data_IF_059185099104
#
_entry.id   IF_059185099104
#
_cell.length_a   1.000
_cell.length_b   1.000
_cell.length_c   1.000
_cell.angle_alpha   90.00
_cell.angle_beta   90.00
_cell.angle_gamma   90.00
#
_symmetry.space_group_name_H-M   'P 1'
#
loop_
_entity.id
_entity.type
_entity.pdbx_description
1 polymer ?
#
# COMPACT_ATOMS: atom_id res chain seq x y z
N UNK A 1 -8.60 -28.32 -2.32
CA UNK A 1 -8.19 -27.30 -1.33
C UNK A 1 -6.72 -26.87 -1.40
N UNK A 2 -5.67 -26.32 -1.94
CA UNK A 2 -3.99 -26.53 -1.96
C UNK A 2 -3.66 -25.54 -0.64
N UNK A 3 -2.95 -26.57 0.18
CA UNK A 3 -2.06 -26.00 0.98
C UNK A 3 -0.55 -25.09 0.34
N UNK A 4 -0.45 -23.70 -0.08
CA UNK A 4 0.73 -23.36 0.08
C UNK A 4 0.13 -22.08 -0.96
N UNK A 5 0.08 -20.80 0.44
CA UNK A 5 1.39 -19.76 0.33
C UNK A 5 0.81 -18.99 1.93
N UNK A 6 1.74 -19.31 2.82
CA UNK A 6 1.33 -18.42 3.89
C UNK A 6 2.44 -17.63 3.99
N UNK A 7 2.95 -16.87 2.48
CA UNK A 7 3.23 -15.55 1.66
C UNK A 7 3.35 -14.55 3.19
N UNK A 8 4.29 -14.09 3.92
CA UNK A 8 4.22 -12.72 4.80
C UNK A 8 3.84 -11.91 4.08
N UNK A 9 2.16 -11.26 4.11
CA UNK A 9 2.05 -10.14 3.17
C UNK A 9 3.28 -9.25 3.00
N UNK A 10 3.72 -9.25 2.64
CA UNK A 10 4.27 -7.40 2.75
C UNK A 10 3.83 -6.37 3.29
N UNK A 11 4.12 -5.49 4.09
CA UNK A 11 3.55 -4.12 4.25
C UNK A 11 3.14 -3.07 3.23
N UNK A 12 3.92 -3.55 2.07
CA UNK A 12 3.42 -3.23 0.83
C UNK A 12 2.13 -3.52 0.07
N UNK A 13 2.16 -4.93 0.41
CA UNK A 13 0.93 -5.78 -0.47
C UNK A 13 -0.12 -5.65 0.59
N UNK A 14 -0.30 -5.54 1.82
CA UNK A 14 -1.28 -4.96 3.25
C UNK A 14 -1.67 -3.76 2.32
N UNK A 15 -0.76 -2.96 2.52
CA UNK A 15 -1.39 -1.08 1.87
C UNK A 15 -1.67 -1.24 0.60
N UNK A 16 -1.47 -1.95 -0.12
CA UNK A 16 -2.09 -2.09 -1.78
C UNK A 16 -3.59 -2.92 -1.40
N UNK A 17 -3.62 -4.12 -0.77
CA UNK A 17 -5.06 -4.44 -0.47
C UNK A 17 -6.09 -3.68 0.13
N UNK A 18 -6.16 -2.90 1.19
CA UNK A 18 -6.84 -1.56 1.97
C UNK A 18 -6.42 -0.70 0.94
N UNK A 19 -6.19 -0.44 0.02
CA UNK A 19 -6.74 0.66 -0.98
C UNK A 19 -7.22 0.14 -2.03
N UNK A 20 -7.05 -0.93 -2.43
CA UNK A 20 -8.31 -1.89 -3.67
C UNK A 20 -9.56 -2.28 -2.81
N UNK A 21 -9.40 -2.64 -1.39
CA UNK A 21 -10.84 -2.70 -0.42
C UNK A 21 -11.51 -1.37 -0.65
N UNK A 22 -11.37 -0.47 -0.32
CA UNK A 22 -11.76 0.85 -0.48
C UNK A 22 -12.00 1.37 -1.76
N UNK A 23 -12.18 0.39 -3.30
CA UNK A 23 -12.70 1.48 -4.42
C UNK A 23 -11.42 1.51 -5.13
N UNK A 24 -10.25 1.31 -5.21
CA UNK A 24 -8.80 1.90 -5.45
C UNK A 24 -8.67 3.00 -5.07
N UNK A 25 -9.00 3.65 -4.18
CA UNK A 25 -8.57 5.20 -3.34
C UNK A 25 -8.70 4.95 -1.67
N UNK A 26 -8.05 5.20 -0.89
CA UNK A 26 -7.94 5.59 0.39
C UNK A 26 -6.80 6.20 1.18
N UNK A 27 -7.92 7.46 2.05
CA UNK A 27 -7.23 8.31 3.33
C UNK A 27 -6.35 7.27 3.85
N UNK A 28 -4.86 8.13 4.32
CA UNK A 28 -3.82 7.88 5.05
C UNK A 28 -4.35 7.90 6.62
N UNK A 29 -5.50 7.90 7.01
CA UNK A 29 -5.75 7.49 8.24
C UNK A 29 -6.55 6.18 8.10
N UNK A 30 -7.32 6.00 7.28
CA UNK A 30 -7.77 4.33 6.85
C UNK A 30 -6.78 3.26 6.85
N UNK A 31 -5.65 3.86 6.04
CA UNK A 31 -4.62 2.99 5.79
C UNK A 31 -3.93 2.72 7.37
N UNK A 32 -3.95 3.20 8.00
CA UNK A 32 -2.82 3.12 9.30
C UNK A 32 -3.87 2.50 10.05
N UNK A 33 -5.15 2.88 10.39
CA UNK A 33 -6.01 1.80 10.78
C UNK A 33 -6.00 0.28 10.51
N UNK A 34 -6.68 0.34 9.10
CA UNK A 34 -5.90 -1.39 8.80
C UNK A 34 -5.23 -1.71 8.95
N UNK A 35 -3.87 -1.33 8.77
CA UNK A 35 -2.48 -2.08 9.14
C UNK A 35 -2.43 -2.01 10.36
N UNK A 36 -2.67 -1.39 11.32
CA UNK A 36 -2.80 -1.39 12.96
C UNK A 36 -3.63 -3.10 13.21
N UNK A 37 -4.81 -2.78 12.83
CA UNK A 37 -5.77 -4.24 13.11
C UNK A 37 -4.85 -5.41 12.30
N UNK A 38 -4.69 -4.95 11.16
CA UNK A 38 -3.95 -6.14 10.51
C UNK A 38 -2.55 -6.80 10.98
N UNK A 39 -1.85 -5.83 11.22
CA UNK A 39 -0.49 -5.93 11.69
C UNK A 39 0.14 -5.02 12.76
N UNK A 40 -0.74 -5.53 14.20
CA UNK A 40 -0.53 -4.43 14.95
C UNK A 40 1.08 -4.35 15.54
N UNK A 41 1.41 -2.95 15.70
CA UNK A 41 2.53 -2.79 16.54
C UNK A 41 3.40 -2.30 15.10
N UNK A 42 2.97 -1.91 13.86
CA UNK A 42 3.78 -1.16 12.52
C UNK A 42 3.57 0.40 13.21
N UNK A 43 4.71 1.14 13.26
CA UNK A 43 4.65 2.45 13.56
C UNK A 43 4.08 3.41 12.18
N UNK A 44 3.02 4.09 12.64
CA UNK A 44 2.57 4.62 11.18
C UNK A 44 4.04 5.74 10.59
N UNK A 45 4.91 5.70 11.15
CA UNK A 45 5.88 6.80 10.34
C UNK A 45 6.50 5.81 9.37
N UNK A 46 6.67 4.02 9.72
CA UNK A 46 7.07 3.34 8.42
C UNK A 46 5.69 3.15 7.42
N UNK A 47 4.36 3.24 7.80
CA UNK A 47 3.49 3.18 6.80
C UNK A 47 3.78 4.29 5.50
N UNK A 48 3.89 5.43 6.54
CA UNK A 48 3.68 6.78 5.70
C UNK A 48 5.62 6.29 4.44
N UNK A 49 6.57 6.08 5.06
CA UNK A 49 7.98 5.71 4.50
C UNK A 49 7.36 4.40 3.26
N UNK A 50 7.05 3.62 3.76
CA UNK A 50 6.97 2.50 2.59
C UNK A 50 5.82 2.73 1.36
N UNK A 51 4.35 4.00 1.37
CA UNK A 51 3.84 4.65 0.92
C UNK A 51 4.32 6.00 -0.14
N UNK A 52 5.28 6.66 0.86
CA UNK A 52 6.23 7.44 -0.12
C UNK A 52 7.51 6.74 -1.00
N UNK A 53 7.84 5.60 -1.04
CA UNK A 53 8.85 4.99 -1.75
C UNK A 53 7.71 3.89 -2.93
N UNK A 54 7.09 3.52 -2.39
CA UNK A 54 5.68 3.28 -3.39
C UNK A 54 5.37 4.12 -4.43
N UNK A 55 5.44 5.65 -4.25
CA UNK A 55 4.83 6.18 -4.65
C UNK A 55 5.87 7.09 -5.88
N UNK A 56 7.22 6.99 -5.72
CA UNK A 56 8.34 7.85 -6.27
C UNK A 56 9.02 6.41 -6.75
N UNK A 57 7.96 5.32 -6.99
CA UNK A 57 8.49 4.19 -7.68
C UNK A 57 9.87 2.95 -7.20
N UNK A 58 10.67 3.68 -5.80
CA UNK A 58 11.85 2.81 -5.42
C UNK A 58 12.03 1.98 -4.43
N UNK A 59 10.76 1.45 -4.56
CA UNK A 59 11.06 0.10 -3.90
C UNK A 59 11.20 -1.24 -4.82
N UNK A 60 12.69 -1.14 -4.98
CA UNK A 60 13.29 -1.99 -6.34
C UNK A 60 12.91 -3.06 -6.88
N UNK A 61 13.56 -2.84 -7.89
CA UNK A 61 13.96 -4.27 -8.60
C UNK A 61 12.74 -4.95 -9.63
N UNK A 62 11.78 -4.28 -10.25
CA UNK A 62 11.22 -5.10 -11.59
C UNK A 62 10.95 -3.98 -12.59
N UNK A 63 11.31 -3.67 -13.69
CA UNK A 63 11.51 -3.70 -15.35
C UNK A 63 10.66 -2.50 -15.72
N UNK A 64 9.86 -1.43 -14.94
CA UNK A 64 9.42 -0.27 -15.71
C UNK A 64 9.08 0.55 -13.92
N UNK A 65 9.81 1.73 -14.05
CA UNK A 65 9.72 3.12 -12.85
C UNK A 65 8.37 3.70 -12.99
N UNK A 66 7.60 2.45 -12.83
CA UNK A 66 6.10 3.02 -12.60
C UNK A 66 6.02 2.98 -11.08
N UNK A 67 4.90 3.93 -10.48
CA UNK A 67 4.67 4.15 -9.27
C UNK A 67 3.48 3.20 -9.21
N UNK A 68 3.58 2.59 -7.84
CA UNK A 68 2.40 1.77 -7.49
C UNK A 68 1.33 2.37 -7.08
N UNK A 69 1.35 3.72 -5.89
CA UNK A 69 0.61 4.70 -5.96
C UNK A 69 0.90 5.83 -6.11
N UNK A 70 -0.08 6.71 -6.28
CA UNK A 70 -0.39 7.85 -6.46
C UNK A 70 -1.33 8.54 -5.72
N UNK A 71 -0.37 9.71 -4.96
CA UNK A 71 -1.15 10.77 -4.12
C UNK A 71 -2.52 11.64 -4.90
N UNK A 72 -3.72 11.60 -4.67
CA UNK A 72 -4.30 12.00 -5.21
C UNK A 72 -5.01 13.28 -4.86
N UNK A 73 -4.86 13.66 -3.94
CA UNK A 73 -5.04 15.07 -2.67
C UNK A 73 -4.03 14.67 -1.12
N UNK A 74 -3.77 15.64 -0.59
CA UNK A 74 -2.89 15.85 0.83
C UNK A 74 -3.48 14.53 1.68
N UNK A 75 -2.90 14.01 2.23
CA UNK A 75 -3.15 12.30 2.82
C UNK A 75 -4.16 11.19 2.09
N UNK A 76 -4.22 11.86 0.92
CA UNK A 76 -5.56 10.37 0.02
C UNK A 76 -4.40 10.29 -1.51
N UNK A 77 -4.70 8.56 -1.12
CA UNK A 77 -3.87 7.45 -1.63
C UNK A 77 -4.50 6.70 -3.26
N UNK A 78 -4.29 6.27 -4.33
CA UNK A 78 -5.21 5.44 -5.18
C UNK A 78 -3.93 4.77 -5.69
N UNK A 79 -4.39 3.30 -6.24
CA UNK A 79 -3.51 2.57 -6.96
C UNK A 79 -3.26 3.27 -8.77
N UNK A 80 -1.73 3.34 -8.49
CA UNK A 80 -1.63 3.94 -9.91
C UNK A 80 -2.64 3.28 -11.17
N UNK A 81 -2.92 1.92 -11.51
CA UNK A 81 -3.58 1.57 -12.11
C UNK A 81 -5.26 1.46 -12.14
N UNK A 82 -5.73 2.38 -11.22
CA UNK A 82 -7.23 2.63 -10.71
C UNK A 82 -7.23 4.03 -11.38
N UNK A 83 -6.37 4.63 -12.00
CA UNK A 83 -7.33 5.86 -12.39
C UNK A 83 -7.08 6.61 -13.90
N UNK A 84 -6.85 4.85 -14.47
CA UNK A 84 -7.00 4.96 -16.36
C UNK A 84 -8.45 4.26 -16.46
#
# INVERSE_FOLDING_TARGET
MSKRDRSVLTLLDIIEGIIRSHGGVAPLSVIYKEVGRLRPGVKEATIRAVIRDACMGTLRKATTGKPRFIRVKKGVYALYNSTR
#
